data_IF_872407167544
#
_entry.id   IF_872407167544
#
_cell.length_a   1.000
_cell.length_b   1.000
_cell.length_c   1.000
_cell.angle_alpha   90.00
_cell.angle_beta   90.00
_cell.angle_gamma   90.00
#
_symmetry.space_group_name_H-M   'P 1'
#
loop_
_entity.id
_entity.type
_entity.pdbx_description
1 polymer ?
#
# COMPACT_ATOMS: atom_id res chain seq x y z
N UNK A 1 -4.56 -8.22 -5.52
CA UNK A 1 -5.76 -7.38 -4.79
C UNK A 1 -5.16 -8.14 -3.42
N UNK A 2 -5.94 -7.17 -2.76
CA UNK A 2 -6.04 -7.39 -0.91
C UNK A 2 -6.97 -8.51 -0.83
N UNK A 3 -7.38 -9.10 0.28
CA UNK A 3 -8.58 -10.14 0.32
C UNK A 3 -9.49 -9.36 1.36
N UNK A 4 -9.59 -8.23 1.73
CA UNK A 4 -9.91 -7.94 2.39
C UNK A 4 -10.59 -6.52 2.37
N UNK A 5 -10.58 -5.90 1.22
CA UNK A 5 -10.60 -4.13 1.15
C UNK A 5 -10.80 -4.84 -0.23
N UNK A 6 -10.47 -5.63 -1.27
CA UNK A 6 -10.34 -5.19 -2.90
C UNK A 6 -9.25 -4.36 -3.11
N UNK A 7 -8.48 -3.90 -2.15
CA UNK A 7 -7.83 -2.99 -3.17
C UNK A 7 -6.38 -3.77 -4.10
N UNK A 8 -5.98 -2.62 -5.18
CA UNK A 8 -4.47 -3.57 -5.98
C UNK A 8 -3.76 -2.89 -5.20
N UNK A 9 -3.03 -3.95 -4.69
CA UNK A 9 -1.08 -3.67 -4.49
C UNK A 9 -0.42 -3.16 -5.53
N UNK A 10 -0.35 -1.80 -5.66
CA UNK A 10 0.17 -0.84 -6.44
C UNK A 10 1.07 0.30 -6.10
N UNK A 11 2.29 0.00 -6.69
CA UNK A 11 3.28 1.11 -6.07
C UNK A 11 2.99 2.21 -6.61
N UNK A 12 2.66 3.69 -5.97
CA UNK A 12 2.85 4.57 -6.45
C UNK A 12 3.51 5.55 -7.00
N UNK A 13 4.10 5.96 -8.01
CA UNK A 13 5.31 6.76 -8.53
C UNK A 13 5.49 8.06 -7.52
N UNK A 14 6.53 8.75 -7.09
CA UNK A 14 6.44 9.99 -6.72
C UNK A 14 7.52 10.43 -7.64
N UNK A 15 7.48 11.70 -8.43
CA UNK A 15 7.96 12.49 -9.63
C UNK A 15 7.94 13.83 -9.43
N UNK A 16 9.02 14.81 -9.48
CA UNK A 16 9.55 15.80 -9.82
C UNK A 16 9.53 15.87 -11.18
N UNK A 17 8.80 16.97 -11.59
CA UNK A 17 9.46 17.59 -13.28
C UNK A 17 9.08 16.42 -14.19
N UNK A 18 10.48 15.81 -15.09
CA UNK A 18 10.80 14.81 -15.98
C UNK A 18 11.50 13.60 -14.67
N UNK A 19 11.86 13.56 -14.02
CA UNK A 19 12.06 12.38 -13.33
C UNK A 19 11.05 11.48 -12.39
N UNK A 20 11.47 10.00 -12.40
CA UNK A 20 10.77 9.48 -10.78
C UNK A 20 11.92 9.73 -9.42
N UNK A 21 11.48 10.34 -8.63
CA UNK A 21 12.15 10.87 -7.76
C UNK A 21 12.10 9.56 -6.35
N UNK A 22 10.79 8.92 -6.61
CA UNK A 22 11.11 7.82 -5.38
C UNK A 22 9.63 6.81 -5.93
N UNK A 23 9.64 6.12 -5.34
CA UNK A 23 8.99 4.71 -5.13
C UNK A 23 7.91 4.62 -3.72
N UNK A 24 6.90 5.08 -4.21
CA UNK A 24 5.90 4.76 -2.65
C UNK A 24 5.33 3.18 -2.69
N UNK A 25 5.31 2.87 -1.22
CA UNK A 25 6.15 2.67 -0.46
C UNK A 25 7.68 3.11 -0.20
N UNK A 26 8.31 3.65 0.80
CA UNK A 26 9.70 3.35 0.64
C UNK A 26 10.21 2.54 1.34
N UNK A 27 11.36 1.45 1.95
CA UNK A 27 11.76 1.00 2.27
C UNK A 27 12.12 1.27 3.63
N UNK A 28 11.93 0.54 4.65
CA UNK A 28 11.95 1.14 6.00
C UNK A 28 10.43 1.76 6.56
N UNK A 29 9.47 1.98 5.93
CA UNK A 29 7.99 1.89 6.73
C UNK A 29 7.93 1.12 6.84
N UNK A 30 7.07 0.96 8.18
CA UNK A 30 6.73 -0.47 9.06
C UNK A 30 5.44 -1.10 8.64
N UNK A 31 5.45 -2.29 7.83
CA UNK A 31 4.43 -2.86 7.63
C UNK A 31 4.52 -4.59 7.84
N UNK A 32 3.01 -5.41 8.02
CA UNK A 32 3.11 -6.12 9.07
C UNK A 32 3.67 -7.33 8.01
N UNK A 33 3.42 -7.72 6.31
CA UNK A 33 3.48 -8.42 5.19
C UNK A 33 3.96 -7.94 4.34
N UNK A 34 3.99 -6.99 3.74
CA UNK A 34 4.45 -5.76 2.48
C UNK A 34 4.57 -4.97 2.37
N UNK A 35 5.59 -3.97 1.77
CA UNK A 35 6.09 -2.69 1.85
C UNK A 35 4.78 -2.04 1.44
N UNK A 36 3.82 -2.27 0.33
CA UNK A 36 2.86 -2.18 -0.28
C UNK A 36 1.64 -1.86 0.45
N UNK A 37 2.01 -2.19 1.65
CA UNK A 37 0.13 -1.68 2.83
C UNK A 37 0.00 -0.61 3.21
N UNK A 38 0.87 0.21 2.62
CA UNK A 38 1.34 1.56 3.16
C UNK A 38 0.10 2.42 3.10
N UNK A 39 -1.12 1.95 2.38
CA UNK A 39 -2.41 2.81 2.66
C UNK A 39 -3.38 2.02 2.97
N UNK A 40 -4.51 3.18 3.71
CA UNK A 40 -5.37 2.63 4.19
C UNK A 40 -5.74 1.28 5.28
N UNK A 41 -6.49 1.05 5.63
CA UNK A 41 -6.81 -0.21 6.54
C UNK A 41 -6.37 -1.12 6.55
N UNK A 42 -5.58 -2.11 7.55
CA UNK A 42 -5.16 -3.06 7.04
C UNK A 42 -5.57 -4.62 7.52
N UNK A 43 -5.30 -5.45 7.17
CA UNK A 43 -6.53 -7.08 7.78
C UNK A 43 -6.74 -7.01 8.49
N UNK A 44 -6.05 -6.63 10.53
CA UNK A 44 -6.53 -6.72 11.52
C UNK A 44 -7.25 -5.18 11.63
N UNK A 45 -7.28 -4.24 11.19
CA UNK A 45 -8.27 -2.85 11.63
C UNK A 45 -9.30 -3.34 10.78
N UNK A 46 -9.47 -3.94 9.59
CA UNK A 46 -10.58 -4.60 8.72
C UNK A 46 -11.66 -5.51 9.72
N UNK A 47 -13.21 -4.68 10.30
CA UNK A 47 -13.87 -5.50 10.85
C UNK A 47 -15.17 -6.60 10.55
N UNK A 48 -14.95 -5.94 8.68
CA UNK A 48 -16.14 -6.35 8.22
C UNK A 48 -15.21 -7.62 7.15
N UNK A 49 -16.32 -8.27 6.83
CA UNK A 49 -15.52 -9.40 5.73
C UNK A 49 -16.29 -9.23 4.61
N UNK A 50 -15.06 -9.17 3.34
CA UNK A 50 -15.89 -8.92 2.54
C UNK A 50 -16.95 -9.99 2.34
N UNK A 51 -18.08 -9.83 1.22
CA UNK A 51 -18.79 -10.79 0.38
C UNK A 51 -18.50 -11.36 -0.42
#
# INVERSE_FOLDING_TARGET
LRDWNLQLRQPILLADGKTIVSVSPQEGFLHPVTELDTLGYDRPETKCRLQ
#
